data_IF_801628704398
#
_entry.id   IF_801628704398
#
_cell.length_a   1.000
_cell.length_b   1.000
_cell.length_c   1.000
_cell.angle_alpha   90.00
_cell.angle_beta   90.00
_cell.angle_gamma   90.00
#
_symmetry.space_group_name_H-M   'P 1'
#
loop_
_entity.id
_entity.type
_entity.pdbx_description
1 polymer ?
#
# COMPACT_ATOMS: atom_id res chain seq x y z
N UNK A 1 -7.89 -7.37 3.64
CA UNK A 1 -8.34 -7.22 2.53
C UNK A 1 -8.38 -8.09 1.36
N UNK A 2 -6.77 -7.77 0.64
CA UNK A 2 -7.00 -8.92 -0.72
C UNK A 2 -7.00 -9.86 -0.60
N UNK A 3 -5.88 -10.36 0.53
CA UNK A 3 -6.26 -12.16 0.58
C UNK A 3 -8.21 -12.71 0.77
N UNK A 4 -8.72 -11.59 1.12
CA UNK A 4 -10.61 -11.80 1.87
C UNK A 4 -11.11 -11.55 0.69
N UNK A 5 -10.86 -10.87 -0.54
CA UNK A 5 -11.22 -10.70 -1.61
C UNK A 5 -10.87 -11.96 -2.46
N UNK A 6 -10.63 -12.99 -2.64
CA UNK A 6 -9.75 -14.19 -2.83
C UNK A 6 -8.35 -13.59 -3.96
N UNK A 7 -7.67 -12.77 -3.31
CA UNK A 7 -6.30 -12.69 -3.71
C UNK A 7 -5.16 -13.30 -3.10
N UNK A 8 -4.97 -14.86 -3.18
CA UNK A 8 -4.21 -15.42 -2.41
C UNK A 8 -2.87 -15.56 -2.44
N UNK A 9 -2.52 -14.56 -3.62
CA UNK A 9 -1.07 -14.80 -3.93
C UNK A 9 -0.66 -13.22 -3.39
N UNK A 10 -1.38 -12.24 -2.26
CA UNK A 10 -0.83 -11.40 -1.75
C UNK A 10 0.04 -11.42 -0.53
N UNK A 11 0.73 -10.80 0.22
CA UNK A 11 1.52 -11.57 1.25
C UNK A 11 0.52 -11.37 2.56
N UNK A 12 0.53 -11.73 2.98
CA UNK A 12 -0.07 -12.10 4.47
C UNK A 12 0.33 -11.99 5.87
N UNK A 13 2.11 -11.68 5.48
CA UNK A 13 2.87 -11.17 6.39
C UNK A 13 3.48 -10.25 6.41
N UNK A 14 3.46 -9.25 7.17
CA UNK A 14 4.07 -7.68 7.26
C UNK A 14 5.98 -8.16 7.91
N UNK A 15 6.86 -7.80 7.30
CA UNK A 15 7.92 -8.19 6.95
C UNK A 15 8.50 -6.66 8.59
N UNK A 16 9.46 -7.39 9.39
CA UNK A 16 9.69 -6.36 10.64
C UNK A 16 11.16 -5.67 10.07
N UNK A 17 10.89 -4.16 10.16
CA UNK A 17 11.25 -2.94 9.88
C UNK A 17 13.21 -2.94 9.75
N UNK A 18 13.48 -3.93 10.77
CA UNK A 18 14.70 -4.11 11.42
C UNK A 18 15.60 -4.89 10.45
N UNK A 19 14.66 -5.83 9.70
CA UNK A 19 15.15 -6.77 8.60
C UNK A 19 14.91 -5.54 7.32
N UNK A 20 14.48 -5.08 7.12
CA UNK A 20 14.66 -4.40 6.10
C UNK A 20 16.06 -3.45 5.90
N UNK A 21 16.21 -3.05 6.72
CA UNK A 21 17.01 -2.35 7.08
C UNK A 21 18.50 -2.94 7.20
N UNK A 22 18.18 -4.27 7.56
CA UNK A 22 19.44 -5.44 7.49
C UNK A 22 19.84 -4.85 6.18
N UNK A 23 18.87 -6.06 5.19
CA UNK A 23 18.55 -6.52 3.80
C UNK A 23 19.16 -5.32 2.86
N UNK A 24 19.02 -4.00 3.20
CA UNK A 24 19.59 -2.55 2.50
C UNK A 24 20.66 -2.45 2.72
N UNK A 25 21.59 -2.92 3.88
CA UNK A 25 23.08 -2.86 3.58
C UNK A 25 23.93 -3.62 2.23
N UNK A 26 23.00 -4.85 2.13
CA UNK A 26 23.10 -5.43 0.50
C UNK A 26 22.69 -4.90 -0.69
N UNK A 27 21.70 -4.62 -0.60
CA UNK A 27 21.00 -4.00 -1.76
C UNK A 27 20.59 -2.70 -1.62
N UNK A 28 21.14 -1.76 -2.71
CA UNK A 28 20.71 -0.69 -2.87
C UNK A 28 19.28 -0.53 -2.98
N UNK A 29 17.97 -1.13 -3.88
CA UNK A 29 17.13 -0.86 -4.11
C UNK A 29 16.07 -0.39 -2.15
N UNK A 30 16.47 -1.89 -1.62
CA UNK A 30 16.33 -1.85 -0.14
C UNK A 30 16.43 -0.94 0.42
N UNK A 31 17.95 -0.14 0.49
CA UNK A 31 18.51 0.81 1.13
C UNK A 31 17.44 2.23 0.88
N UNK A 32 17.06 2.22 -0.20
CA UNK A 32 16.61 3.33 -0.67
C UNK A 32 14.50 3.20 0.25
N UNK A 33 13.96 1.48 0.40
CA UNK A 33 12.75 1.53 1.15
C UNK A 33 13.04 1.84 2.89
N UNK A 34 14.38 1.18 3.06
CA UNK A 34 14.75 1.08 4.42
C UNK A 34 14.68 2.47 5.00
N UNK A 35 14.51 3.60 4.36
CA UNK A 35 15.16 5.15 4.84
C UNK A 35 13.47 5.59 4.75
N UNK A 36 12.74 4.56 4.47
CA UNK A 36 10.85 5.01 4.96
C UNK A 36 10.06 4.08 5.80
N UNK A 37 10.89 3.16 5.70
CA UNK A 37 10.17 2.13 6.62
C UNK A 37 10.00 2.33 8.24
N UNK A 38 9.11 2.43 8.55
CA UNK A 38 8.33 2.74 9.90
C UNK A 38 8.44 4.20 9.90
N UNK A 39 8.04 4.86 9.63
CA UNK A 39 7.98 6.24 9.08
C UNK A 39 6.55 6.31 8.61
N UNK A 40 5.46 7.16 9.72
CA UNK A 40 4.05 7.19 9.23
C UNK A 40 3.63 8.01 8.35
N UNK A 41 3.86 8.53 7.22
CA UNK A 41 3.20 10.34 6.84
C UNK A 41 2.30 10.02 6.86
N UNK A 42 1.23 10.49 7.62
CA UNK A 42 -0.40 11.18 7.87
C UNK A 42 -0.50 12.00 7.44
N UNK A 43 -1.12 12.20 6.26
CA UNK A 43 -1.93 13.61 5.76
C UNK A 43 -3.20 13.63 5.96
N UNK A 44 -4.16 13.77 6.90
CA UNK A 44 -5.45 14.10 7.14
C UNK A 44 -6.18 15.22 5.86
N UNK A 45 -7.35 14.64 5.45
CA UNK A 45 -8.27 15.14 4.16
C UNK A 45 -9.12 16.26 5.10
N UNK A 46 -9.68 16.30 5.65
CA UNK A 46 -10.41 17.66 6.46
C UNK A 46 -10.41 18.56 5.84
N UNK A 47 -9.47 19.33 5.20
CA UNK A 47 -9.22 21.11 4.92
C UNK A 47 -10.23 20.62 3.62
N UNK A 48 -9.56 19.46 2.42
CA UNK A 48 -10.75 19.03 1.43
C UNK A 48 -11.98 18.59 1.66
N UNK A 49 -12.44 18.07 2.71
CA UNK A 49 -13.88 17.31 3.10
C UNK A 49 -14.93 19.01 3.10
N UNK A 50 -14.18 19.79 4.03
CA UNK A 50 -14.90 20.83 4.53
C UNK A 50 -14.75 22.08 3.51
N UNK A 51 -13.35 22.14 3.19
CA UNK A 51 -13.34 23.78 2.32
C UNK A 51 -13.94 23.34 0.53
N UNK A 52 -13.95 22.20 0.59
CA UNK A 52 -14.17 21.69 -1.02
C UNK A 52 -15.07 21.01 -1.25
N UNK A 53 -15.52 20.65 0.00
CA UNK A 53 -17.22 19.49 0.09
C UNK A 53 -16.08 18.17 -0.64
N UNK A 54 -15.14 17.92 -0.49
CA UNK A 54 -14.61 16.56 -1.16
C UNK A 54 -15.40 15.56 -0.53
N UNK A 55 -15.82 14.68 -0.85
CA UNK A 55 -16.27 13.03 -1.10
C UNK A 55 -15.50 11.94 -1.39
N UNK A 56 -14.27 11.65 -0.65
CA UNK A 56 -13.01 10.62 -1.03
C UNK A 56 -13.42 9.18 -1.42
N UNK A 57 -13.48 8.46 -2.23
CA UNK A 57 -13.99 7.19 -2.43
C UNK A 57 -13.12 6.08 -1.32
N UNK A 58 -13.76 5.52 -0.64
CA UNK A 58 -13.59 4.22 0.14
C UNK A 58 -11.97 3.75 -0.49
N UNK A 59 -10.82 3.64 -0.14
CA UNK A 59 -9.83 3.32 -0.19
C UNK A 59 -9.30 2.12 -0.55
N UNK A 60 -10.25 0.90 0.00
CA UNK A 60 -10.00 -0.62 0.50
C UNK A 60 -10.55 -0.89 -1.01
N UNK A 61 -12.29 -0.40 -1.02
CA UNK A 61 -13.27 -0.73 -2.07
C UNK A 61 -12.00 -0.42 -3.65
N UNK A 62 -11.48 0.93 -3.26
CA UNK A 62 -10.73 1.28 -4.65
C UNK A 62 -9.60 0.22 -4.89
N UNK A 63 -9.18 -0.20 -4.20
CA UNK A 63 -7.82 -1.26 -4.14
C UNK A 63 -8.41 -2.84 -4.71
N UNK A 64 -9.88 -3.26 -4.29
CA UNK A 64 -9.77 -3.99 -4.67
C UNK A 64 -10.63 -4.30 -6.65
N UNK A 65 -11.21 -3.15 -6.52
CA UNK A 65 -11.69 -2.74 -8.05
C UNK A 65 -10.83 -2.42 -8.64
N UNK A 66 -9.64 -1.98 -8.53
CA UNK A 66 -7.83 -1.95 -9.33
C UNK A 66 -7.37 -3.78 -9.28
N UNK A 67 -7.45 -4.32 -8.39
CA UNK A 67 -6.96 -5.56 -8.39
C UNK A 67 -7.89 -6.69 -9.54
N UNK A 68 -9.09 -6.47 -9.27
CA UNK A 68 -9.92 -6.95 -10.98
C UNK A 68 -9.76 -6.38 -11.79
N UNK A 69 -9.39 -5.04 -12.52
CA UNK A 69 -9.54 -4.64 -13.67
C UNK A 69 -8.02 -5.40 -13.91
N UNK A 70 -6.79 -5.67 -12.92
CA UNK A 70 -5.51 -6.16 -13.69
C UNK A 70 -5.58 -7.28 -13.67
N UNK A 71 -6.66 -8.27 -13.58
CA UNK A 71 -7.00 -9.56 -13.72
C UNK A 71 -7.62 -9.28 -14.88
N UNK A 72 -8.86 -8.49 -14.99
CA UNK A 72 -9.60 -8.78 -16.66
C UNK A 72 -8.87 -8.16 -17.65
N UNK A 73 -7.40 -7.32 -16.98
CA UNK A 73 -6.09 -7.40 -18.14
C UNK A 73 -5.40 -8.33 -18.44
N UNK A 74 -5.46 -8.90 -18.28
CA UNK A 74 -4.49 -9.92 -18.02
C UNK A 74 -2.59 -9.71 -17.17
N UNK A 75 -2.97 -8.93 -16.74
CA UNK A 75 -2.00 -8.76 -16.06
C UNK A 75 -1.41 -9.12 -14.81
N UNK A 76 -1.85 -9.96 -14.44
CA UNK A 76 -1.86 -10.84 -13.24
C UNK A 76 -2.42 -11.99 -13.19
#
# INVERSE_FOLDING_TARGET
>A
LMRDAGFDKAPSRVLPNWVVKLLGLFNPELKQLGSFVGRENFTPSDKARNTLGWKPRNAGDSLIETANQLVEKGLV
#
